data_IF_873527957858
#
_entry.id   IF_873527957858
#
_cell.length_a   1.000
_cell.length_b   1.000
_cell.length_c   1.000
_cell.angle_alpha   90.00
_cell.angle_beta   90.00
_cell.angle_gamma   90.00
#
_symmetry.space_group_name_H-M   'P 1'
#
loop_
_entity.id
_entity.type
_entity.pdbx_description
1 polymer ?
#
# COMPACT_ATOMS: atom_id res chain seq x y z
N UNK A 1 10.58 21.98 -7.91
CA UNK A 1 11.18 21.68 -9.02
C UNK A 1 12.14 21.26 -8.97
N UNK A 2 13.29 21.53 -8.45
CA UNK A 2 14.83 21.25 -8.72
C UNK A 2 14.82 19.58 -8.03
N UNK A 3 13.82 18.99 -7.31
CA UNK A 3 14.34 17.71 -7.06
C UNK A 3 12.88 16.63 -8.35
N UNK A 4 12.52 17.35 -9.06
CA UNK A 4 11.70 16.46 -10.29
C UNK A 4 12.75 16.53 -11.48
N UNK A 5 13.50 17.78 -11.83
CA UNK A 5 14.22 18.01 -12.65
C UNK A 5 15.58 16.84 -12.31
N UNK A 6 16.06 16.47 -10.96
CA UNK A 6 17.24 15.64 -11.18
C UNK A 6 16.28 14.44 -11.26
N UNK A 7 15.56 13.87 -10.88
CA UNK A 7 14.64 12.76 -10.62
C UNK A 7 14.60 12.58 -12.40
N UNK A 8 14.04 13.49 -13.33
CA UNK A 8 14.18 12.86 -14.55
C UNK A 8 15.25 12.93 -15.13
N UNK A 9 16.41 13.31 -15.28
CA UNK A 9 17.70 12.95 -15.25
C UNK A 9 18.77 11.79 -15.03
N UNK A 10 18.08 11.50 -13.87
CA UNK A 10 18.22 10.13 -13.16
C UNK A 10 17.52 9.26 -13.63
N UNK A 11 16.45 9.02 -14.76
CA UNK A 11 15.74 7.94 -15.06
C UNK A 11 16.22 7.97 -16.55
N UNK A 12 15.95 9.55 -17.23
CA UNK A 12 16.93 9.56 -18.40
C UNK A 12 18.24 8.89 -18.80
N UNK A 13 19.01 9.13 -17.81
CA UNK A 13 20.30 8.08 -18.03
C UNK A 13 20.07 6.48 -17.54
N UNK A 14 19.42 6.19 -16.67
CA UNK A 14 19.19 4.80 -16.55
C UNK A 14 18.33 4.26 -17.77
N UNK A 15 17.32 4.98 -18.63
CA UNK A 15 16.92 4.53 -19.50
C UNK A 15 17.99 4.39 -21.24
N UNK A 16 18.83 5.61 -21.27
CA UNK A 16 19.51 5.82 -22.63
C UNK A 16 21.10 4.97 -21.94
N UNK A 17 21.66 4.81 -20.80
CA UNK A 17 22.98 4.74 -20.57
C UNK A 17 22.70 2.95 -19.94
N UNK A 18 21.59 2.25 -19.57
CA UNK A 18 21.53 1.28 -18.95
C UNK A 18 22.51 1.12 -17.30
N UNK A 19 21.81 2.15 -16.96
CA UNK A 19 22.46 2.36 -15.27
C UNK A 19 21.89 1.75 -14.48
N UNK A 20 22.61 1.58 -13.37
CA UNK A 20 21.86 1.42 -12.39
C UNK A 20 21.79 2.11 -11.17
N UNK A 21 20.83 2.74 -10.55
CA UNK A 21 20.96 3.74 -9.58
C UNK A 21 20.51 3.33 -8.47
N UNK A 22 21.22 3.44 -7.21
CA UNK A 22 20.82 3.57 -5.47
C UNK A 22 20.68 4.52 -5.35
N UNK A 23 19.20 4.82 -4.65
CA UNK A 23 19.22 6.08 -3.82
C UNK A 23 18.41 5.98 -2.06
N UNK A 24 18.59 7.19 -1.80
CA UNK A 24 18.32 7.02 -0.29
C UNK A 24 17.41 7.70 -0.11
N UNK A 25 16.37 7.60 0.41
CA UNK A 25 15.23 8.90 0.70
C UNK A 25 14.07 8.50 1.94
N UNK A 26 13.78 8.95 3.11
CA UNK A 26 12.51 8.86 3.39
C UNK A 26 11.00 9.39 3.42
N UNK A 27 11.35 9.24 1.60
CA UNK A 27 10.06 9.75 1.52
C UNK A 27 9.50 8.60 0.68
N UNK A 28 8.76 7.15 0.91
CA UNK A 28 8.49 6.37 0.15
C UNK A 28 7.65 6.82 -1.16
N UNK A 29 6.84 8.43 -0.97
CA UNK A 29 6.49 8.82 -2.06
C UNK A 29 7.40 9.09 -3.30
N UNK A 30 8.84 9.86 -3.45
CA UNK A 30 9.47 9.90 -3.68
C UNK A 30 10.56 8.73 -4.72
N UNK A 31 9.89 7.54 -4.06
CA UNK A 31 10.66 5.99 -4.50
C UNK A 31 9.64 5.76 -4.97
N UNK A 32 8.65 5.60 -4.94
CA UNK A 32 7.75 4.99 -5.79
C UNK A 32 7.59 5.30 -7.24
N UNK A 33 8.00 6.63 -7.28
CA UNK A 33 7.78 7.05 -8.84
C UNK A 33 9.19 7.02 -9.39
N UNK A 34 9.95 6.46 -8.99
CA UNK A 34 11.28 6.81 -9.32
C UNK A 34 12.24 5.36 -9.66
N UNK A 35 11.97 4.22 -8.53
CA UNK A 35 12.48 3.15 -8.33
C UNK A 35 11.43 1.91 -8.50
N UNK A 36 12.00 0.99 -9.26
CA UNK A 36 11.90 -0.40 -8.99
C UNK A 36 11.69 -1.61 -8.15
N UNK A 37 12.72 -1.50 -7.38
CA UNK A 37 12.96 -2.14 -6.24
C UNK A 37 13.21 -1.05 -4.65
N UNK A 38 13.16 -1.78 -3.43
CA UNK A 38 12.85 -1.42 -2.52
C UNK A 38 13.60 -1.54 -1.54
N UNK A 39 14.47 -1.11 -0.91
CA UNK A 39 14.90 -1.54 0.53
C UNK A 39 14.81 -1.04 2.00
N UNK A 40 14.16 -1.89 3.20
CA UNK A 40 13.86 -0.94 4.33
C UNK A 40 15.33 -1.26 5.12
N UNK A 41 15.85 -0.66 5.90
CA UNK A 41 17.19 -0.50 6.70
C UNK A 41 16.72 0.11 7.97
N UNK A 42 16.27 -1.02 8.93
CA UNK A 42 15.86 -0.40 10.31
C UNK A 42 17.16 -0.73 11.62
N UNK A 43 17.97 -0.30 12.47
CA UNK A 43 18.78 -0.55 13.87
C UNK A 43 19.89 -1.54 12.74
N UNK A 44 20.36 -1.19 11.67
CA UNK A 44 21.23 -1.93 10.57
C UNK A 44 21.23 -2.87 10.47
N UNK A 45 19.75 -3.17 10.37
CA UNK A 45 19.13 -4.68 9.16
C UNK A 45 18.58 -4.45 8.64
N UNK A 46 18.22 -5.07 7.79
CA UNK A 46 16.98 -5.36 6.34
C UNK A 46 15.97 -5.36 7.25
N UNK A 47 14.45 -4.98 6.89
CA UNK A 47 13.70 -5.15 7.59
C UNK A 47 12.66 -5.92 6.58
N UNK A 48 12.88 -5.00 5.21
CA UNK A 48 11.79 -5.85 3.79
C UNK A 48 12.96 -5.17 3.11
N UNK A 49 12.45 -6.13 1.76
CA UNK A 49 13.08 -6.21 0.21
C UNK A 49 11.66 -6.28 -0.37
N UNK A 50 12.08 -5.78 -1.69
CA UNK A 50 10.56 -6.22 -2.34
C UNK A 50 11.12 -5.16 -3.92
N UNK A 51 9.95 -5.58 -5.03
CA UNK A 51 9.88 -5.29 -6.05
C UNK A 51 8.60 -4.29 -5.56
N UNK A 52 8.40 -2.94 -6.18
CA UNK A 52 7.67 -1.95 -5.42
C UNK A 52 6.28 -2.10 -6.04
N UNK A 53 6.32 -2.80 -7.28
CA UNK A 53 5.22 -2.58 -8.01
C UNK A 53 4.61 -3.91 -7.65
N UNK A 54 5.20 -4.99 -6.90
CA UNK A 54 4.77 -6.39 -5.74
C UNK A 54 3.99 -5.48 -4.75
N UNK A 55 4.81 -4.67 -3.73
CA UNK A 55 4.42 -4.63 -2.79
C UNK A 55 3.10 -3.50 -2.95
N UNK A 56 2.86 -2.81 -4.00
CA UNK A 56 1.71 -2.54 -3.77
C UNK A 56 1.00 -2.91 -4.26
N UNK A 57 0.53 -3.87 -5.00
CA UNK A 57 -0.14 -5.07 -5.69
C UNK A 57 -0.50 -5.94 -4.81
N UNK A 58 0.21 -6.35 -3.72
CA UNK A 58 0.21 -7.60 -2.63
C UNK A 58 -1.36 -6.95 -1.51
N UNK A 59 -1.31 -5.90 -1.47
CA UNK A 59 -2.56 -4.95 -0.57
C UNK A 59 -3.36 -4.25 -1.34
N UNK A 60 -5.10 -4.24 -0.83
CA UNK A 60 -6.21 -3.70 -1.61
C UNK A 60 -7.05 -3.38 -0.37
N UNK A 61 -7.76 -1.95 -0.68
CA UNK A 61 -8.98 -1.64 0.21
C UNK A 61 -9.99 -2.21 -0.35
N UNK A 62 -10.92 -2.76 0.41
CA UNK A 62 -12.05 -3.04 -0.16
C UNK A 62 -13.12 -1.75 0.91
N UNK A 63 -13.89 -1.19 0.14
CA UNK A 63 -15.16 -0.44 0.29
C UNK A 63 -16.26 -1.07 0.29
N UNK A 64 -17.06 -1.93 0.81
CA UNK A 64 -18.51 -2.56 1.00
C UNK A 64 -19.46 -1.89 2.26
N UNK A 65 -20.91 -2.61 1.60
CA UNK A 65 -21.89 -1.95 2.34
C UNK A 65 -23.11 -3.20 1.55
N UNK A 66 -23.67 -3.76 3.15
CA UNK A 66 -24.44 -4.88 2.88
C UNK A 66 -26.11 -3.78 3.23
N UNK A 67 -27.22 -3.98 2.65
CA UNK A 67 -28.62 -3.55 2.90
C UNK A 67 -29.06 -4.15 4.58
N UNK A 68 -28.83 -5.99 5.02
CA UNK A 68 -28.89 -5.74 6.04
C UNK A 68 -27.60 -5.90 6.99
N UNK A 69 -27.99 -5.97 8.12
CA UNK A 69 -27.35 -5.99 8.97
C UNK A 69 -26.61 -7.01 9.17
N UNK A 70 -24.92 -6.75 9.76
CA UNK A 70 -23.82 -7.83 9.58
C UNK A 70 -22.47 -7.56 10.35
N UNK A 71 -21.72 -7.89 10.17
CA UNK A 71 -20.12 -7.92 11.14
C UNK A 71 -18.88 -8.73 10.04
N UNK A 72 -17.82 -8.37 11.00
CA UNK A 72 -16.63 -9.33 10.41
C UNK A 72 -16.63 -10.35 10.10
N UNK A 73 -17.22 -11.37 11.18
CA UNK A 73 -17.41 -12.88 10.64
C UNK A 73 -17.92 -12.76 9.37
N UNK A 74 -18.21 -12.20 8.29
CA UNK A 74 -19.31 -12.61 7.18
C UNK A 74 -17.94 -12.51 6.10
N UNK A 75 -16.87 -12.15 6.68
CA UNK A 75 -14.89 -11.83 6.29
C UNK A 75 -14.36 -13.23 6.69
N UNK A 76 -14.72 -14.07 7.10
CA UNK A 76 -14.12 -14.99 7.89
C UNK A 76 -13.21 -16.27 6.49
N UNK A 77 -12.11 -16.34 6.01
CA UNK A 77 -11.32 -16.81 5.37
C UNK A 77 -10.51 -16.00 3.93
N UNK A 78 -10.30 -14.79 4.45
CA UNK A 78 -10.12 -13.46 4.03
C UNK A 78 -8.64 -13.26 4.89
N UNK A 79 -7.76 -13.04 4.25
CA UNK A 79 -6.51 -12.54 4.73
C UNK A 79 -6.46 -10.98 5.41
N UNK A 80 -7.54 -10.49 6.48
CA UNK A 80 -7.42 -9.43 6.72
C UNK A 80 -6.46 -8.58 7.78
N UNK A 81 -6.11 -7.14 6.81
CA UNK A 81 -5.17 -6.43 7.71
C UNK A 81 -5.36 -5.61 9.07
N UNK A 82 -6.69 -5.17 8.11
CA UNK A 82 -7.57 -4.42 8.87
C UNK A 82 -8.87 -4.01 8.52
N UNK A 83 -9.90 -3.83 9.52
CA UNK A 83 -11.29 -4.09 9.51
C UNK A 83 -11.75 -2.79 10.06
N UNK A 84 -12.48 -1.97 9.68
CA UNK A 84 -13.23 -0.65 10.01
C UNK A 84 -14.38 -0.74 9.78
N UNK A 85 -15.54 -0.41 10.26
CA UNK A 85 -16.94 -0.47 10.08
C UNK A 85 -18.07 0.41 10.68
N UNK A 86 -18.23 1.89 9.73
CA UNK A 86 -19.10 3.09 9.94
C UNK A 86 -20.40 3.06 9.48
N UNK A 87 -21.29 2.31 10.57
CA UNK A 87 -22.95 2.08 10.25
C UNK A 87 -23.01 0.94 8.95
N UNK A 88 -23.78 1.16 8.12
CA UNK A 88 -23.24 -0.14 7.21
C UNK A 88 -22.28 0.05 5.86
N UNK A 89 -21.38 0.46 6.30
CA UNK A 89 -20.34 0.84 5.25
C UNK A 89 -19.27 0.08 6.51
N UNK A 90 -18.16 -0.78 5.29
CA UNK A 90 -17.12 -0.90 5.68
C UNK A 90 -15.57 -0.38 5.17
N UNK A 91 -14.74 -0.64 5.81
CA UNK A 91 -13.38 -0.21 4.87
C UNK A 91 -12.90 -1.51 5.57
N UNK A 92 -12.13 -2.05 4.63
CA UNK A 92 -11.46 -3.94 4.90
C UNK A 92 -10.03 -3.24 4.17
N UNK A 93 -8.52 -3.87 4.75
CA UNK A 93 -7.94 -4.05 4.05
C UNK A 93 -7.63 -5.49 4.06
N UNK A 94 -7.44 -5.83 2.15
CA UNK A 94 -6.99 -7.50 2.28
C UNK A 94 -5.90 -7.57 1.65
N UNK A 95 -5.05 -8.87 1.71
CA UNK A 95 -3.64 -9.41 0.94
C UNK A 95 -4.32 -10.48 0.02
N UNK A 96 -4.30 -10.71 -0.89
CA UNK A 96 -4.31 -11.91 -1.36
C UNK A 96 -4.55 -11.89 -3.54
N UNK A 97 -5.21 -12.32 -4.14
CA UNK A 97 -5.96 -11.97 -5.51
C UNK A 97 -7.04 -11.16 -5.22
N UNK A 98 -6.83 -10.36 -6.21
CA UNK A 98 -8.03 -8.89 -6.11
C UNK A 98 -8.84 -9.92 -6.81
N UNK A 99 -9.15 -10.14 -7.84
CA UNK A 99 -9.85 -11.01 -8.68
C UNK A 99 -10.69 -12.30 -7.98
N UNK A 100 -9.94 -12.89 -7.30
CA UNK A 100 -10.70 -13.79 -6.29
C UNK A 100 -11.35 -13.23 -5.77
N UNK A 101 -11.14 -12.20 -4.57
CA UNK A 101 -11.48 -11.74 -3.72
C UNK A 101 -12.89 -11.06 -4.19
N UNK A 102 -12.77 -10.21 -5.06
CA UNK A 102 -13.80 -9.78 -6.06
C UNK A 102 -15.34 -10.15 -6.37
N UNK A 103 -14.57 -11.51 -6.97
CA UNK A 103 -15.53 -12.14 -7.31
C UNK A 103 -16.99 -13.37 -5.97
N UNK A 104 -15.74 -13.60 -4.91
CA UNK A 104 -16.29 -14.04 -4.02
C UNK A 104 -17.18 -12.80 -3.33
N UNK A 105 -16.63 -11.97 -3.46
CA UNK A 105 -17.65 -10.72 -2.66
C UNK A 105 -18.85 -10.30 -3.27
N UNK A 106 -18.43 -10.34 -4.81
CA UNK A 106 -19.88 -10.05 -5.80
C UNK A 106 -21.25 -11.28 -4.96
N UNK A 107 -20.32 -12.40 -5.32
CA UNK A 107 -20.78 -13.38 -5.20
C UNK A 107 -22.09 -13.50 -3.41
N UNK A 108 -21.96 -12.55 -2.63
CA UNK A 108 -22.16 -12.21 -1.25
C UNK A 108 -23.60 -11.02 -1.56
N UNK A 109 -23.91 -10.20 -2.68
CA UNK A 109 -24.51 -9.42 -3.14
C UNK A 109 -24.37 -7.86 -2.16
N UNK A 110 -23.32 -7.39 -1.86
CA UNK A 110 -23.33 -6.13 -1.66
C UNK A 110 -24.01 -5.11 -1.84
N UNK A 111 -24.56 -4.33 -1.71
CA UNK A 111 -25.25 -2.94 -1.84
C UNK A 111 -24.03 -2.25 -2.60
N UNK A 112 -22.73 -1.97 -2.09
CA UNK A 112 -21.89 -1.16 -2.92
C UNK A 112 -20.67 -2.03 -2.39
N UNK A 113 -19.79 -2.38 -3.95
CA UNK A 113 -18.55 -2.75 -3.59
C UNK A 113 -17.54 -2.04 -4.43
N UNK A 114 -16.51 -1.63 -3.77
CA UNK A 114 -15.14 -0.82 -4.84
C UNK A 114 -14.01 -1.41 -3.89
N UNK A 115 -12.89 -2.13 -4.84
CA UNK A 115 -12.02 -1.90 -4.71
C UNK A 115 -10.59 -1.19 -5.04
N UNK A 116 -10.00 -0.63 -4.65
CA UNK A 116 -9.29 0.59 -4.33
C UNK A 116 -7.50 0.30 -4.43
N UNK A 117 -7.14 0.65 -5.24
CA UNK A 117 -5.74 0.82 -5.25
C UNK A 117 -5.12 1.16 -3.56
N UNK A 118 -3.57 0.57 -3.39
CA UNK A 118 -3.24 1.16 -1.87
C UNK A 118 -2.09 2.31 -2.55
N UNK A 119 -2.09 3.43 -1.53
CA UNK A 119 -0.34 4.03 -2.28
C UNK A 119 0.60 3.32 -1.36
N UNK A 120 1.88 3.34 -1.94
CA UNK A 120 3.09 2.82 -1.20
C UNK A 120 3.07 3.02 0.36
N UNK A 121 3.00 3.87 0.56
CA UNK A 121 2.84 4.85 2.31
C UNK A 121 1.93 3.83 2.89
N UNK A 122 0.54 3.59 2.23
CA UNK A 122 -0.19 2.80 2.81
C UNK A 122 0.06 1.09 2.90
N UNK A 123 0.15 1.03 1.85
CA UNK A 123 0.75 -0.42 1.97
C UNK A 123 1.83 -1.12 3.11
N UNK A 124 2.56 0.10 2.90
CA UNK A 124 4.30 -0.26 3.58
C UNK A 124 3.57 -0.06 5.27
N UNK A 125 3.00 0.94 5.86
CA UNK A 125 2.43 0.91 6.73
C UNK A 125 1.85 -0.17 7.59
N UNK A 126 0.65 -1.06 6.37
CA UNK A 126 -0.15 -1.91 6.87
C UNK A 126 1.22 -3.35 6.93
N UNK A 127 2.08 -3.30 6.21
CA UNK A 127 3.35 -4.34 6.23
C UNK A 127 4.11 -4.30 7.23
N UNK A 128 4.35 -2.96 7.89
CA UNK A 128 5.10 -3.00 8.99
C UNK A 128 4.48 -3.10 10.42
N UNK A 129 3.59 -2.66 10.11
CA UNK A 129 2.12 -3.19 11.39
C UNK A 129 2.21 -5.34 11.88
N UNK A 130 2.35 -5.46 10.63
CA UNK A 130 2.52 -6.91 10.46
C UNK A 130 3.43 -7.49 11.19
N UNK A 131 4.31 -6.63 11.13
CA UNK A 131 6.01 -7.41 11.20
C UNK A 131 6.36 -7.15 12.82
N UNK A 132 5.19 -6.35 13.29
CA UNK A 132 5.14 -5.72 14.58
C UNK A 132 5.52 -3.86 15.44
N UNK A 133 5.69 -3.54 13.82
CA UNK A 133 6.56 -2.08 13.66
C UNK A 133 5.37 -0.98 14.01
N UNK A 134 4.87 -0.75 14.93
CA UNK A 134 4.29 0.80 15.29
C UNK A 134 4.82 2.18 14.98
N UNK A 135 4.35 2.56 13.55
CA UNK A 135 4.67 3.47 13.03
C UNK A 135 3.59 4.81 13.54
N UNK A 136 4.15 5.58 13.68
CA UNK A 136 3.30 6.76 14.35
C UNK A 136 2.77 7.29 13.43
N UNK A 137 1.86 7.92 12.32
CA UNK A 137 1.38 7.87 11.01
C UNK A 137 2.11 10.00 10.99
N UNK A 138 1.62 10.18 12.42
CA UNK A 138 2.36 11.96 12.44
C UNK A 138 3.72 12.15 12.03
N UNK A 139 4.31 11.29 11.89
CA UNK A 139 5.75 11.57 11.48
C UNK A 139 5.76 11.73 10.02
N UNK A 140 4.91 11.21 9.13
CA UNK A 140 4.86 11.48 7.58
C UNK A 140 3.80 12.76 7.57
N UNK A 141 3.15 13.49 8.30
CA UNK A 141 2.06 14.38 7.95
C UNK A 141 3.32 15.95 8.17
N UNK A 142 3.93 15.92 8.90
CA UNK A 142 5.21 16.89 9.47
C UNK A 142 5.84 17.74 8.11
N UNK A 143 5.80 16.76 6.96
CA UNK A 143 7.07 17.58 5.71
C UNK A 143 6.29 18.24 4.85
N UNK A 144 4.59 17.85 4.90
CA UNK A 144 4.27 18.73 4.18
C UNK A 144 3.80 20.11 3.90
N UNK A 145 4.05 20.80 5.17
CA UNK A 145 3.99 22.00 5.39
C UNK A 145 4.73 22.88 5.87
N UNK A 146 6.31 22.56 5.70
CA UNK A 146 7.55 23.79 5.29
C UNK A 146 7.52 23.37 4.00
#
# INVERSE_FOLDING_TARGET
VMRNLVKNMVCQDVEDNNMTVIMTSHSLRELEDTCDQLALLHKGGLVLESDILDLKTSLFKIQIAFVEKYDRSMFDGFDILHFSKHGSFSNIIMRGDKEAVAEHLNAMKPAILDILPLTLEEVFTYEMETLGYVFNPEIFEKEDRA
#
